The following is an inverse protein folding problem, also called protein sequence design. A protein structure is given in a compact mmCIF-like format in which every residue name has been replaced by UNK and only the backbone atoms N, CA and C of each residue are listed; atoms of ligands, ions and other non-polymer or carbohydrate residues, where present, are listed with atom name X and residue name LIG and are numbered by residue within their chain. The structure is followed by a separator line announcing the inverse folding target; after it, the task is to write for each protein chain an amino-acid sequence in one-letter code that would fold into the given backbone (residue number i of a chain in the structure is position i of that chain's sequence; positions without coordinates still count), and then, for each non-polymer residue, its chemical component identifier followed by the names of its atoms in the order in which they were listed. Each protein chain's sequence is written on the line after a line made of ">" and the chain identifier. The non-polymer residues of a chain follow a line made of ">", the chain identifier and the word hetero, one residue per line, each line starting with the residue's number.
data_IF_390258515853
#
_entry.id   IF_390258515853
#
_cell.length_a   1.000
_cell.length_b   1.000
_cell.length_c   1.000
_cell.angle_alpha   90.00
_cell.angle_beta   90.00
_cell.angle_gamma   90.00
#
_symmetry.space_group_name_H-M   'P 1'
#
loop_
_entity.id
_entity.type
_entity.pdbx_description
1 polymer ?
#
# COMPACT_ATOMS: atom_id res chain seq x y z
N UNK A 1 32.89 35.87 -1.61
CA UNK A 1 32.07 35.20 -1.04
C UNK A 1 31.14 33.65 -1.81
N UNK A 2 31.38 32.85 -1.78
CA UNK A 2 30.53 32.46 -2.15
C UNK A 2 28.76 32.04 -0.89
N UNK A 3 28.11 32.59 -1.32
CA UNK A 3 27.19 32.68 -1.03
C UNK A 3 26.52 30.99 -1.06
N UNK A 4 26.46 30.36 -0.20
CA UNK A 4 26.06 29.16 0.50
C UNK A 4 24.52 29.31 -0.06
N UNK A 5 24.04 28.53 -1.60
CA UNK A 5 22.55 28.82 -1.92
C UNK A 5 22.38 27.14 -1.75
N UNK A 6 20.60 26.98 -0.76
CA UNK A 6 20.17 25.85 -0.36
C UNK A 6 19.68 25.75 -1.68
N UNK A 7 19.88 25.56 -3.07
CA UNK A 7 19.12 25.19 -3.92
C UNK A 7 20.20 24.31 -4.22
N UNK A 8 21.89 24.73 -3.74
CA UNK A 8 22.97 23.89 -4.51
C UNK A 8 23.40 22.64 -3.73
N UNK A 9 22.47 22.93 -2.12
CA UNK A 9 22.68 21.42 -1.41
C UNK A 9 21.65 20.55 -1.90
N UNK A 10 20.80 21.41 -2.59
CA UNK A 10 19.59 19.85 -2.40
C UNK A 10 20.20 19.22 -3.94
N UNK A 11 20.45 19.58 -4.59
CA UNK A 11 20.78 19.64 -6.49
C UNK A 11 21.09 17.87 -6.40
N UNK A 12 22.07 17.74 -5.54
CA UNK A 12 22.84 16.22 -5.60
C UNK A 12 21.81 15.12 -5.23
N UNK A 13 20.90 15.45 -4.16
CA UNK A 13 19.66 14.79 -3.42
C UNK A 13 18.94 14.79 -4.71
N UNK A 14 18.51 15.33 -5.43
CA UNK A 14 17.26 15.72 -6.61
C UNK A 14 18.00 14.53 -7.77
N UNK A 15 19.09 14.87 -7.78
CA UNK A 15 20.15 14.05 -9.05
C UNK A 15 20.15 12.39 -8.41
N UNK A 16 20.30 12.11 -7.54
CA UNK A 16 19.89 11.04 -6.72
C UNK A 16 19.08 10.20 -7.19
N UNK A 17 17.85 11.03 -6.70
CA UNK A 17 16.53 10.22 -6.80
C UNK A 17 16.24 10.31 -7.95
N UNK A 18 15.97 10.94 -9.32
CA UNK A 18 16.33 11.25 -10.26
C UNK A 18 16.74 9.44 -10.89
N UNK A 19 18.34 9.65 -10.33
CA UNK A 19 18.84 8.22 -11.28
C UNK A 19 18.08 7.00 -10.70
N UNK A 20 17.33 7.14 -9.36
CA UNK A 20 16.55 6.37 -8.64
C UNK A 20 15.26 5.53 -9.40
N UNK A 21 14.75 6.60 -9.94
CA UNK A 21 13.63 6.62 -10.46
C UNK A 21 13.34 5.95 -11.67
N UNK A 22 14.49 6.61 -12.36
CA UNK A 22 15.07 5.68 -13.88
C UNK A 22 15.18 4.37 -13.63
N UNK A 23 15.90 3.99 -12.64
CA UNK A 23 16.18 2.90 -12.24
C UNK A 23 14.92 1.81 -12.04
N UNK A 24 14.02 2.33 -11.25
CA UNK A 24 13.13 1.81 -11.09
C UNK A 24 12.01 1.49 -12.39
N UNK A 25 11.94 2.60 -12.82
CA UNK A 25 11.35 2.79 -14.97
C UNK A 25 11.88 1.53 -15.37
N UNK A 26 13.18 1.44 -15.13
CA UNK A 26 13.98 0.00 -15.94
C UNK A 26 13.82 -1.16 -15.68
N UNK A 27 13.47 -1.34 -14.38
CA UNK A 27 12.87 -2.38 -13.91
C UNK A 27 11.47 -2.94 -13.72
N UNK A 28 11.01 -1.46 -14.23
CA UNK A 28 9.40 -2.22 -14.69
C UNK A 28 9.34 -2.05 -16.08
N UNK A 29 10.24 -2.01 -17.17
CA UNK A 29 10.08 -2.32 -18.28
C UNK A 29 10.82 -3.33 -18.36
N UNK A 30 11.83 -4.20 -17.59
CA UNK A 30 11.92 -5.23 -17.72
C UNK A 30 10.46 -6.34 -17.09
N UNK A 31 9.85 -5.92 -16.13
CA UNK A 31 8.54 -6.40 -15.92
C UNK A 31 7.40 -6.57 -17.08
N UNK A 32 7.30 -5.68 -17.60
CA UNK A 32 6.57 -5.33 -18.78
C UNK A 32 6.68 -6.10 -19.77
N UNK A 33 8.41 -6.40 -20.11
CA UNK A 33 8.38 -7.32 -21.27
C UNK A 33 8.45 -8.75 -20.72
N UNK A 34 8.55 -9.15 -19.68
CA UNK A 34 7.78 -10.64 -18.90
C UNK A 34 6.57 -10.98 -19.15
N UNK A 35 6.03 -9.74 -18.74
CA UNK A 35 4.11 -10.09 -18.90
C UNK A 35 4.06 -10.44 -20.34
N UNK A 36 4.79 -9.39 -21.43
CA UNK A 36 4.50 -9.75 -23.10
C UNK A 36 4.50 -10.63 -23.25
N UNK A 37 5.60 -11.33 -22.72
CA UNK A 37 6.44 -13.04 -23.32
C UNK A 37 5.74 -13.75 -23.05
N UNK A 38 5.34 -13.86 -21.51
CA UNK A 38 4.10 -15.02 -20.84
C UNK A 38 2.98 -14.79 -21.84
N UNK A 39 2.62 -13.68 -22.03
CA UNK A 39 0.96 -13.69 -22.83
C UNK A 39 1.27 -14.30 -24.20
N UNK A 40 2.14 -13.90 -24.88
CA UNK A 40 2.42 -14.61 -26.10
C UNK A 40 2.47 -16.30 -25.77
N UNK A 41 2.73 -16.73 -24.86
CA UNK A 41 3.28 -17.98 -24.90
C UNK A 41 1.67 -18.94 -24.58
N UNK A 42 0.69 -17.65 -24.37
CA UNK A 42 -0.65 -18.27 -23.66
C UNK A 42 -1.15 -17.98 -22.56
N UNK A 43 -0.07 -18.02 -21.64
CA UNK A 43 0.04 -17.65 -19.94
C UNK A 43 -0.98 -16.67 -19.66
N UNK A 44 -1.51 -16.49 -18.26
CA UNK A 44 -2.33 -16.13 -17.96
C UNK A 44 -1.64 -14.86 -16.26
N UNK A 45 -0.39 -15.43 -16.52
CA UNK A 45 0.38 -15.27 -14.92
C UNK A 45 1.50 -15.10 -15.15
N UNK A 46 2.76 -14.76 -14.36
CA UNK A 46 3.77 -14.69 -14.40
C UNK A 46 4.22 -14.56 -13.31
N UNK A 47 5.75 -14.98 -12.55
CA UNK A 47 6.34 -14.77 -11.90
C UNK A 47 7.75 -13.41 -11.56
N UNK A 48 7.87 -12.52 -10.93
CA UNK A 48 9.11 -11.64 -11.45
C UNK A 48 9.82 -11.54 -9.63
N UNK A 49 10.75 -11.99 -9.72
CA UNK A 49 12.00 -11.46 -8.76
C UNK A 49 12.67 -9.91 -8.77
N UNK A 50 12.11 -9.21 -7.35
CA UNK A 50 12.33 -8.27 -7.33
C UNK A 50 13.97 -7.96 -6.56
N UNK A 51 14.60 -7.45 -7.88
CA UNK A 51 16.05 -7.37 -7.30
C UNK A 51 16.37 -6.40 -5.71
N UNK A 52 17.30 -6.96 -5.35
CA UNK A 52 17.43 -6.54 -3.76
C UNK A 52 18.72 -5.97 -3.98
N UNK A 53 19.35 -5.44 -4.81
CA UNK A 53 20.67 -4.58 -5.60
C UNK A 53 21.16 -4.97 -7.01
N UNK A 54 21.48 -3.96 -7.40
CA UNK A 54 22.12 -3.94 -9.10
C UNK A 54 23.17 -3.51 -9.04
N UNK A 55 24.19 -3.67 -9.57
CA UNK A 55 25.60 -3.43 -9.78
C UNK A 55 25.78 -2.37 -10.52
N UNK A 56 26.17 -1.65 -10.48
CA UNK A 56 27.04 -0.38 -10.56
C UNK A 56 25.42 0.89 -10.50
N UNK A 57 24.35 0.84 -9.84
CA UNK A 57 23.60 1.54 -9.23
C UNK A 57 23.41 1.83 -7.70
N UNK A 58 23.06 3.04 -7.73
CA UNK A 58 22.83 3.85 -5.78
C UNK A 58 22.01 2.86 -4.83
N UNK A 59 22.80 2.41 -3.90
CA UNK A 59 21.97 1.48 -3.04
C UNK A 59 20.44 1.78 -2.64
N UNK A 60 19.40 1.11 -2.57
CA UNK A 60 18.34 1.52 -2.95
C UNK A 60 17.05 0.67 -1.81
N UNK A 61 16.09 1.31 -1.23
CA UNK A 61 15.09 0.49 -0.41
C UNK A 61 14.65 -0.67 -1.63
N UNK A 62 14.55 -1.76 -0.99
CA UNK A 62 14.00 -2.72 -1.86
C UNK A 62 12.42 -2.62 -1.65
N UNK A 63 12.30 -2.51 -0.27
CA UNK A 63 10.61 -1.68 -0.36
C UNK A 63 10.02 -0.75 -0.99
N UNK A 64 10.58 0.17 -1.52
CA UNK A 64 10.27 1.31 -2.00
C UNK A 64 10.19 0.95 -3.68
N UNK A 65 11.50 0.24 -4.27
CA UNK A 65 10.95 -0.65 -5.59
C UNK A 65 9.66 -1.47 -5.50
N UNK A 66 9.04 -2.48 -4.73
CA UNK A 66 8.57 -2.95 -4.32
C UNK A 66 6.82 -2.42 -4.21
N UNK A 67 6.47 -1.22 -3.72
CA UNK A 67 5.79 -0.56 -4.19
C UNK A 67 5.82 0.31 -5.29
N UNK A 68 6.59 0.45 -5.64
CA UNK A 68 6.71 1.16 -7.22
C UNK A 68 5.95 0.44 -8.19
N UNK A 69 6.93 -0.99 -8.40
CA UNK A 69 5.77 -2.10 -9.38
C UNK A 69 4.67 -2.53 -9.08
N UNK A 70 4.60 -2.57 -7.79
CA UNK A 70 3.15 -2.95 -7.26
C UNK A 70 1.66 -1.88 -7.79
N UNK A 71 2.19 -0.49 -7.39
CA UNK A 71 1.55 0.25 -7.55
C UNK A 71 1.10 1.00 -9.16
N UNK A 72 2.37 0.38 -9.96
CA UNK A 72 1.98 0.87 -11.67
C UNK A 72 1.25 -0.10 -12.21
N UNK A 73 1.62 -1.73 -11.63
CA UNK A 73 1.16 -3.08 -11.94
C UNK A 73 -0.54 -2.90 -11.71
N UNK A 74 -1.21 -2.26 -10.50
CA UNK A 74 -2.52 -2.07 -9.94
C UNK A 74 -2.89 -0.99 -11.30
N UNK A 75 -2.65 -0.24 -11.19
CA UNK A 75 -2.98 0.92 -12.23
C UNK A 75 -3.51 0.72 -13.41
N UNK A 76 -2.79 -0.44 -13.87
CA UNK A 76 -2.49 -1.13 -15.70
C UNK A 76 -3.92 -2.38 -15.36
N UNK A 77 -4.31 -2.41 -14.13
CA UNK A 77 -5.63 -3.22 -13.59
C UNK A 77 -4.60 -4.52 -13.06
N UNK A 78 -3.67 -4.99 -12.98
CA UNK A 78 -3.01 -6.88 -12.81
C UNK A 78 -3.89 -6.83 -11.50
N UNK A 79 -3.65 -8.18 -10.84
CA UNK A 79 -3.78 -8.65 -9.76
C UNK A 79 -2.28 -9.29 -9.28
N UNK A 80 -2.45 -8.86 -8.43
CA UNK A 80 -0.88 -8.72 -7.47
C UNK A 80 -0.75 -9.95 -6.68
N UNK A 81 -0.18 -10.16 -5.91
CA UNK A 81 0.46 -11.04 -4.92
C UNK A 81 1.79 -11.19 -4.50
N UNK A 82 2.04 -10.86 -3.38
CA UNK A 82 3.72 -10.64 -2.94
C UNK A 82 4.14 -11.98 -2.23
N UNK A 83 5.03 -12.98 -2.58
CA UNK A 83 5.49 -13.89 -1.93
C UNK A 83 6.78 -13.82 -1.16
N UNK A 84 7.21 -13.70 -0.22
CA UNK A 84 8.32 -14.17 0.84
C UNK A 84 9.50 -14.78 -0.33
N UNK A 85 10.53 -14.31 -0.22
CA UNK A 85 11.42 -12.93 0.24
C UNK A 85 11.49 -11.79 -0.31
N UNK A 86 11.20 -12.34 -1.60
CA UNK A 86 11.22 -11.03 -3.23
C UNK A 86 10.69 -11.31 -4.05
N UNK A 87 9.46 -12.27 -4.57
CA UNK A 87 8.51 -12.71 -5.39
C UNK A 87 7.69 -12.23 -5.53
N UNK A 88 6.97 -11.81 -6.58
CA UNK A 88 5.92 -11.01 -7.33
C UNK A 88 5.26 -11.77 -8.25
N UNK A 89 4.00 -12.25 -7.95
CA UNK A 89 2.91 -13.12 -8.78
C UNK A 89 2.18 -12.47 -9.22
N UNK A 90 2.26 -12.15 -10.55
CA UNK A 90 1.32 -11.37 -11.32
C UNK A 90 0.49 -11.97 -12.46
N UNK A 91 -0.85 -11.99 -12.56
CA UNK A 91 -2.17 -12.39 -12.91
C UNK A 91 -2.96 -11.29 -14.15
N UNK A 92 -3.13 -11.50 -15.02
CA UNK A 92 -4.09 -10.96 -15.90
C UNK A 92 -5.20 -12.17 -16.52
N UNK A 93 -5.41 -12.66 -15.59
CA UNK A 93 -6.56 -13.83 -15.53
C UNK A 93 -8.17 -13.22 -15.89
N UNK A 94 -8.78 -13.44 -17.08
CA UNK A 94 -9.94 -12.62 -16.55
C UNK A 94 -11.08 -12.78 -16.00
N UNK A 95 -11.03 -13.85 -15.57
CA UNK A 95 -12.11 -14.67 -14.42
C UNK A 95 -11.43 -14.34 -13.38
N UNK A 96 -10.08 -14.10 -12.56
CA UNK A 96 -9.90 -13.65 -11.23
C UNK A 96 -10.15 -12.20 -11.66
N UNK A 97 -10.26 -11.03 -12.31
CA UNK A 97 -10.11 -10.10 -12.65
C UNK A 97 -11.66 -9.56 -12.40
N UNK A 98 -12.40 -10.05 -13.30
CA UNK A 98 -13.99 -10.06 -12.83
C UNK A 98 -15.04 -10.40 -11.39
N UNK A 99 -13.92 -11.03 -10.69
CA UNK A 99 -14.20 -11.54 -9.44
C UNK A 99 -13.45 -10.43 -8.14
N UNK A 100 -13.04 -9.67 -8.76
CA UNK A 100 -12.88 -8.65 -7.75
C UNK A 100 -13.66 -8.00 -7.41
N UNK A 101 -13.97 -7.90 -6.48
CA UNK A 101 -15.50 -6.78 -5.39
C UNK A 101 -14.91 -5.49 -6.05
N UNK A 102 -15.50 -4.86 -6.45
CA UNK A 102 -14.91 -3.17 -6.92
C UNK A 102 -14.33 -2.41 -5.75
N UNK A 103 -13.66 -2.14 -5.80
CA UNK A 103 -13.65 -1.67 -4.32
C UNK A 103 -13.98 -0.31 -5.15
N UNK A 104 -15.46 0.23 -4.00
CA UNK A 104 -15.70 1.05 -3.46
C UNK A 104 -15.27 1.85 -3.42
N UNK A 105 -14.35 3.07 -4.38
CA UNK A 105 -13.62 4.20 -3.96
C UNK A 105 -14.72 5.03 -2.53
N UNK A 106 -13.89 4.31 -1.89
CA UNK A 106 -15.00 5.29 -0.56
C UNK A 106 -14.40 6.65 -1.33
N UNK A 107 -15.72 7.48 -1.68
CA UNK A 107 -15.77 8.67 -1.49
C UNK A 107 -15.26 9.05 0.13
N UNK A 108 -14.25 9.34 0.06
CA UNK A 108 -14.04 10.51 1.45
C UNK A 108 -14.71 11.31 1.31
N UNK A 109 -15.99 11.25 1.83
CA UNK A 109 -16.70 12.52 1.93
C UNK A 109 -15.63 13.28 3.24
N UNK A 110 -14.79 14.08 2.19
CA UNK A 110 -14.93 15.42 3.40
C UNK A 110 -15.52 15.82 4.31
N UNK A 111 -15.62 14.97 5.58
CA UNK A 111 -16.66 15.25 6.52
C UNK A 111 -15.87 16.72 6.80
N UNK A 112 -16.37 17.42 6.66
CA UNK A 112 -17.03 19.23 7.11
C UNK A 112 -17.68 18.66 7.74
N UNK A 113 -18.27 18.22 8.71
CA UNK A 113 -18.86 17.65 9.66
C UNK A 113 -18.33 17.79 10.59
N UNK A 114 -17.92 18.83 11.27
CA UNK A 114 -17.33 18.91 12.67
C UNK A 114 -18.59 18.68 13.56
N UNK A 115 -19.49 18.11 13.94
CA UNK A 115 -20.51 18.11 14.80
C UNK A 115 -19.90 18.68 16.77
N UNK A 116 -20.43 19.28 16.72
CA UNK A 116 -19.88 19.87 18.58
C UNK A 116 -20.43 18.88 18.90
N UNK A 117 -19.63 18.65 20.35
CA UNK A 117 -19.79 17.39 21.40
C UNK A 117 -21.51 17.82 21.69
N UNK A 118 -22.23 18.48 21.77
CA UNK A 118 -23.44 19.02 22.17
C UNK A 118 -24.32 17.94 21.50
N UNK A 119 -24.12 17.67 19.94
CA UNK A 119 -25.26 17.40 19.29
C UNK A 119 -24.93 15.86 18.95
N UNK A 120 -24.13 15.09 20.16
CA UNK A 120 -23.64 13.83 19.93
C UNK A 120 -24.47 13.11 20.55
N UNK A 121 -25.81 12.76 20.00
CA UNK A 121 -26.74 11.92 20.42
C UNK A 121 -25.99 10.36 20.33
N UNK A 122 -25.39 9.61 21.11
CA UNK A 122 -25.32 8.28 20.92
C UNK A 122 -26.42 7.57 20.27
N UNK A 123 -26.35 7.25 18.80
CA UNK A 123 -26.91 6.14 18.50
C UNK A 123 -26.36 4.84 19.18
N UNK A 124 -27.23 4.46 20.11
CA UNK A 124 -27.09 3.57 20.28
C UNK A 124 -26.61 1.87 20.27
N UNK A 125 -25.62 1.88 19.67
CA UNK A 125 -24.91 0.47 19.63
C UNK A 125 -24.24 0.08 21.50
N UNK A 126 -24.37 0.57 22.16
CA UNK A 126 -23.46 0.33 23.69
C UNK A 126 -25.28 0.70 24.49
N UNK A 127 -26.07 -0.70 24.05
CA UNK A 127 -26.66 -1.44 24.94
C UNK A 127 -26.01 -1.90 26.35
N UNK A 128 -25.96 -1.53 26.99
CA UNK A 128 -25.99 -1.67 28.21
C UNK A 128 -27.29 -2.88 29.41
N UNK A 129 -26.30 -4.08 28.50
CA UNK A 129 -27.26 -4.47 29.55
C UNK A 129 -27.44 -4.54 31.17
N UNK A 130 -28.08 -4.33 31.40
CA UNK A 130 -28.53 -4.08 33.05
C UNK A 130 -27.77 -5.24 33.79
N UNK A 131 -28.21 -6.67 33.45
CA UNK A 131 -27.18 -7.80 34.27
C UNK A 131 -26.03 -7.34 33.85
N UNK A 132 -25.37 -6.95 32.80
CA UNK A 132 -23.69 -6.82 33.23
C UNK A 132 -23.20 -6.29 34.19
N UNK A 133 -23.98 -5.17 34.36
CA UNK A 133 -23.77 -3.82 35.35
C UNK A 133 -23.80 -4.52 36.72
N UNK A 134 -24.98 -5.46 36.90
CA UNK A 134 -24.93 -6.09 38.41
C UNK A 134 -24.07 -6.32 38.56
N UNK A 135 -23.68 -7.26 37.40
CA UNK A 135 -22.30 -8.64 37.88
C UNK A 135 -21.15 -7.83 37.70
N UNK A 136 -21.00 -6.80 37.81
CA UNK A 136 -19.78 -5.87 38.01
C UNK A 136 -19.81 -5.20 39.24
N UNK A 137 -21.35 -5.09 40.08
CA UNK A 137 -21.41 -4.42 41.01
C UNK A 137 -21.27 -4.91 42.59
N UNK A 138 -21.49 -6.79 41.91
CA UNK A 138 -21.51 -7.51 42.83
C UNK A 138 -19.92 -8.17 42.89
N UNK A 139 -19.27 -7.95 41.71
CA UNK A 139 -17.73 -8.56 41.73
C UNK A 139 -16.55 -7.53 42.42
N UNK A 140 -17.33 -6.22 42.51
CA UNK A 140 -16.82 -4.69 42.77
C UNK A 140 -17.02 -4.91 44.58
N UNK A 141 -18.25 -5.17 45.24
CA UNK A 141 -18.42 -5.40 46.75
C UNK A 141 -17.72 -7.12 47.19
N UNK A 142 -17.65 -7.55 46.45
CA UNK A 142 -17.09 -9.09 46.59
C UNK A 142 -15.17 -8.53 47.00
N UNK A 143 -14.73 -7.47 45.97
CA UNK A 143 -13.38 -7.22 46.55
C UNK A 143 -13.37 -6.06 47.48
N UNK A 144 -14.05 -5.50 48.12
CA UNK A 144 -13.98 -4.76 49.23
C UNK A 144 -14.23 -5.12 50.62
N UNK A 145 -14.55 -6.37 50.49
CA UNK A 145 -14.27 -6.84 51.65
C UNK A 145 -13.35 -7.45 52.44
#
# INVERSE_FOLDING_TARGET
>A
MSSLDIHRLYQPIQEKNKRRLKMFDDILKKVHSRIVYNSKVEKTYCFFQIPEFIIGFPIYNVKDLKQYIMNSLQKDGFKLLYVDPNWLFISWDPETIKNQPKQQKKKQKKSSDFRTTEEYKPTGGFVYNAFDLSTIKDTSDHLLQ
#
